data_IF_093392845030
#
_entry.id   IF_093392845030
#
_cell.length_a   1.000
_cell.length_b   1.000
_cell.length_c   1.000
_cell.angle_alpha   90.00
_cell.angle_beta   90.00
_cell.angle_gamma   90.00
#
_symmetry.space_group_name_H-M   'P 1'
#
loop_
_entity.id
_entity.type
_entity.pdbx_description
1 polymer ?
#
# COMPACT_ATOMS: atom_id res chain seq x y z
N UNK A 1 10.66 -11.77 -6.72
CA UNK A 1 9.26 -11.35 -6.01
C UNK A 1 8.32 -12.59 -6.08
N UNK A 2 8.55 -13.07 -5.06
CA UNK A 2 7.29 -13.89 -4.32
C UNK A 2 6.07 -13.05 -4.67
N UNK A 3 4.71 -13.36 -4.78
CA UNK A 3 3.80 -12.10 -5.81
C UNK A 3 3.06 -12.05 -3.98
N UNK A 4 3.21 -12.74 -3.59
CA UNK A 4 2.75 -12.77 -1.98
C UNK A 4 3.34 -11.72 -0.86
N UNK A 5 4.58 -11.21 -1.56
CA UNK A 5 4.82 -9.58 -0.54
C UNK A 5 6.16 -8.86 -1.86
N UNK A 6 5.42 -7.70 -1.74
CA UNK A 6 5.70 -6.87 -2.42
C UNK A 6 6.74 -5.91 -1.40
N UNK A 7 7.56 -5.56 -1.31
CA UNK A 7 8.69 -4.27 -0.81
C UNK A 7 9.08 -3.21 -1.55
N UNK A 8 9.12 -2.32 -1.96
CA UNK A 8 9.29 -1.07 -2.54
C UNK A 8 10.06 -0.05 -2.13
N UNK A 9 10.16 -0.15 -0.85
CA UNK A 9 10.79 0.95 0.29
C UNK A 9 12.34 1.02 -0.43
N UNK A 10 12.47 2.69 -1.15
CA UNK A 10 13.51 3.14 -1.21
C UNK A 10 14.08 2.94 -2.86
N UNK A 11 13.24 2.16 -3.68
CA UNK A 11 13.33 1.39 -4.58
C UNK A 11 13.68 2.86 -5.96
N UNK A 12 13.03 4.06 -5.41
CA UNK A 12 12.46 5.18 -6.56
C UNK A 12 14.20 5.91 -6.73
N UNK A 13 14.31 5.51 -7.73
CA UNK A 13 15.53 5.60 -9.09
C UNK A 13 15.85 7.30 -8.56
N UNK A 14 17.16 7.85 -7.92
CA UNK A 14 17.68 9.06 -7.79
C UNK A 14 16.78 10.28 -7.62
N UNK A 15 16.10 11.13 -6.58
CA UNK A 15 15.28 11.76 -5.64
C UNK A 15 14.16 11.48 -5.55
N UNK A 16 13.88 10.73 -4.38
CA UNK A 16 12.81 10.42 -3.76
C UNK A 16 11.46 9.25 -3.94
N UNK A 17 11.85 8.28 -3.89
CA UNK A 17 11.47 7.35 -4.15
C UNK A 17 9.92 7.29 -4.76
N UNK A 18 8.87 6.18 -5.44
CA UNK A 18 8.07 6.31 -5.79
C UNK A 18 6.62 7.51 -6.17
N UNK A 19 6.66 7.97 -6.95
CA UNK A 19 5.58 8.92 -7.45
C UNK A 19 4.26 8.77 -7.66
N UNK A 20 2.93 9.64 -7.69
CA UNK A 20 2.01 9.47 -8.14
C UNK A 20 0.75 8.45 -7.37
N UNK A 21 -0.22 8.27 -7.94
CA UNK A 21 -1.04 7.84 -6.76
C UNK A 21 -0.88 6.38 -6.92
N UNK A 22 -1.33 5.05 -5.67
CA UNK A 22 -1.63 3.83 -5.69
C UNK A 22 -2.15 3.52 -7.12
N UNK A 23 -2.26 2.12 -7.98
CA UNK A 23 -2.78 1.59 -8.41
C UNK A 23 -3.60 0.95 -8.25
N UNK A 24 -4.91 1.25 -8.69
CA UNK A 24 -5.86 0.28 -8.17
C UNK A 24 -6.35 -1.01 -9.21
N UNK A 25 -5.15 -1.06 -9.79
CA UNK A 25 -4.98 -2.78 -9.97
C UNK A 25 -4.29 -3.74 -9.52
N UNK A 26 -3.68 -3.43 -8.52
CA UNK A 26 -3.04 -4.10 -7.64
C UNK A 26 -4.35 -4.60 -6.52
N UNK A 27 -5.74 -4.15 -6.75
CA UNK A 27 -6.55 -5.17 -6.29
C UNK A 27 -6.92 -6.73 -6.75
N UNK A 28 -6.05 -7.19 -7.05
CA UNK A 28 -6.31 -8.20 -8.25
C UNK A 28 -5.57 -8.94 -8.02
N UNK A 29 -4.79 -8.35 -6.61
CA UNK A 29 -3.44 -9.48 -6.20
C UNK A 29 -3.85 -10.10 -5.09
N UNK A 30 -5.06 -11.02 -4.99
CA UNK A 30 -5.78 -11.52 -4.10
C UNK A 30 -4.62 -12.58 -3.01
N UNK A 31 -3.33 -12.71 -3.54
CA UNK A 31 -3.08 -13.47 -3.13
C UNK A 31 -1.67 -12.98 -2.21
N UNK A 32 -1.31 -11.87 -2.29
CA UNK A 32 -0.69 -10.56 -1.59
C UNK A 32 -0.59 -10.64 -0.06
N UNK A 33 -0.12 -10.93 0.74
CA UNK A 33 0.34 -10.83 2.11
C UNK A 33 1.08 -9.64 2.81
N UNK A 34 1.73 -9.41 1.94
CA UNK A 34 2.67 -8.42 2.17
C UNK A 34 2.79 -6.82 1.25
N UNK A 35 2.52 -5.51 2.01
CA UNK A 35 2.97 -4.91 0.86
C UNK A 35 3.45 -3.54 1.79
N UNK A 36 4.65 -3.44 1.59
CA UNK A 36 5.73 -1.84 1.98
C UNK A 36 5.66 -1.56 1.06
N UNK A 37 5.30 0.10 1.19
CA UNK A 37 5.65 1.29 0.27
C UNK A 37 6.21 2.14 0.61
N UNK A 38 6.48 2.17 2.66
CA UNK A 38 7.20 3.35 3.02
C UNK A 38 8.70 4.09 2.31
N UNK A 39 8.38 5.44 3.04
CA UNK A 39 9.31 6.19 2.79
C UNK A 39 9.34 6.48 0.87
N UNK A 40 8.11 6.61 0.63
CA UNK A 40 7.86 7.24 -1.12
C UNK A 40 7.31 8.77 -1.40
N UNK A 41 6.94 9.08 -2.00
CA UNK A 41 6.05 10.38 -2.64
C UNK A 41 4.92 10.10 -3.07
N UNK A 42 4.13 8.91 -2.87
CA UNK A 42 2.98 8.62 -3.34
C UNK A 42 1.73 9.78 -2.88
N UNK A 43 0.95 9.78 -3.49
CA UNK A 43 -0.20 10.73 -3.12
C UNK A 43 -1.49 10.83 -3.60
N UNK A 44 -2.56 11.17 -2.79
CA UNK A 44 -3.72 10.44 -2.92
C UNK A 44 -4.45 10.20 -2.20
N UNK A 45 -5.23 8.84 -2.86
CA UNK A 45 -6.14 7.86 -1.44
C UNK A 45 -5.75 6.56 -1.64
N UNK A 46 -5.92 6.01 -0.59
CA UNK A 46 -6.04 4.41 -0.85
C UNK A 46 -7.13 3.42 -1.99
N UNK A 47 -7.03 2.99 -3.09
CA UNK A 47 -8.10 2.43 -4.01
C UNK A 47 -9.22 1.62 -3.59
N UNK A 48 -10.25 1.95 -3.70
CA UNK A 48 -11.59 1.49 -3.01
C UNK A 48 -11.40 -0.37 -3.47
N UNK A 49 -10.49 -1.02 -4.71
CA UNK A 49 -10.51 -1.48 -5.09
C UNK A 49 -9.58 -3.13 -4.97
N UNK A 50 -8.12 -2.21 -3.58
CA UNK A 50 -7.63 -2.44 -2.48
C UNK A 50 -8.18 -3.57 -1.33
N UNK A 51 -9.90 -3.43 -1.70
CA UNK A 51 -10.66 -4.40 -0.69
C UNK A 51 -10.94 -5.76 -1.27
N UNK A 52 -10.29 -6.23 -2.63
CA UNK A 52 -10.04 -7.38 -2.84
C UNK A 52 -9.02 -7.64 -2.37
N UNK A 53 -8.16 -7.24 -1.56
CA UNK A 53 -6.91 -8.27 -1.35
C UNK A 53 -6.80 -8.72 -0.04
N UNK A 54 -7.86 -9.99 0.09
CA UNK A 54 -8.24 -10.24 0.61
C UNK A 54 -7.34 -11.20 1.84
N UNK A 55 -5.74 -11.78 1.03
CA UNK A 55 -4.79 -12.21 1.64
C UNK A 55 -3.88 -11.31 2.55
N UNK A 56 -4.14 -9.95 2.88
CA UNK A 56 -3.45 -9.13 3.00
C UNK A 56 -3.45 -9.07 4.56
N UNK A 57 -2.09 -9.31 5.22
CA UNK A 57 -2.19 -9.42 6.62
C UNK A 57 -0.76 -7.78 7.14
N UNK A 58 -0.16 -7.13 6.24
CA UNK A 58 0.70 -6.21 6.66
C UNK A 58 0.34 -5.34 5.61
N UNK A 59 0.61 -3.99 5.86
CA UNK A 59 0.53 -2.66 4.88
C UNK A 59 1.51 -1.70 5.69
N UNK A 60 1.96 -1.36 4.84
CA UNK A 60 3.21 -0.04 5.43
C UNK A 60 3.02 1.15 4.33
N UNK A 61 2.88 2.02 4.38
CA UNK A 61 2.27 3.21 3.60
C UNK A 61 2.89 4.63 4.38
N UNK A 62 3.81 4.23 5.63
CA UNK A 62 4.50 5.27 6.57
C UNK A 62 5.43 6.43 5.39
N UNK A 63 5.63 7.25 5.68
CA UNK A 63 6.48 8.44 4.82
C UNK A 63 6.01 8.58 3.53
N UNK A 64 5.02 8.36 3.37
CA UNK A 64 3.68 9.06 2.14
C UNK A 64 3.02 10.37 2.45
N UNK A 65 2.78 10.93 1.22
CA UNK A 65 1.90 12.24 1.05
C UNK A 65 0.52 11.47 0.41
N UNK A 66 -0.29 10.43 1.22
CA UNK A 66 -1.34 9.86 0.78
C UNK A 66 -2.56 10.68 1.45
N UNK A 67 -3.17 11.10 1.00
CA UNK A 67 -4.78 11.77 1.68
C UNK A 67 -6.00 10.79 1.34
N UNK A 68 -6.70 10.62 2.38
CA UNK A 68 -7.57 10.37 2.95
C UNK A 68 -7.63 9.23 4.47
N UNK A 69 -9.16 9.41 5.04
CA UNK A 69 -8.76 8.70 6.66
C UNK A 69 -8.85 7.19 6.78
N UNK A 70 -8.43 6.80 8.04
CA UNK A 70 -8.84 5.57 8.08
C UNK A 70 -9.71 4.87 7.69
N UNK A 71 -11.13 5.13 7.36
CA UNK A 71 -12.04 4.61 6.83
C UNK A 71 -11.59 3.64 5.60
N UNK A 72 -10.63 4.08 4.66
CA UNK A 72 -10.46 3.39 3.08
C UNK A 72 -9.73 2.09 3.08
N UNK A 73 -9.23 2.15 4.60
CA UNK A 73 -8.75 0.65 5.11
C UNK A 73 -9.37 -0.28 5.59
N UNK A 74 -11.00 0.17 6.06
CA UNK A 74 -11.71 -0.57 6.66
C UNK A 74 -12.20 -1.89 6.19
N UNK A 75 -11.86 -1.41 4.78
CA UNK A 75 -12.43 -3.36 3.46
C UNK A 75 -11.34 -4.36 3.97
N UNK A 76 -9.85 -4.29 4.73
CA UNK A 76 -8.91 -4.90 4.63
C UNK A 76 -9.48 -5.60 5.64
N UNK A 77 -9.99 -6.99 5.45
CA UNK A 77 -10.59 -7.77 6.47
C UNK A 77 -9.71 -8.67 7.09
N UNK A 78 -8.85 -9.09 6.81
CA UNK A 78 -7.43 -9.67 7.38
C UNK A 78 -6.51 -9.19 7.73
N UNK A 79 -5.90 -7.52 8.04
CA UNK A 79 -4.78 -6.88 8.19
C UNK A 79 -5.21 -6.89 9.25
N UNK A 80 -3.63 -7.45 9.57
CA UNK A 80 -3.14 -7.56 11.47
C UNK A 80 -2.32 -6.34 11.78
N UNK A 81 -1.31 -5.70 10.61
CA UNK A 81 -0.85 -4.83 11.24
C UNK A 81 -0.64 -3.46 10.13
N UNK A 82 -0.62 -2.15 10.79
CA UNK A 82 -0.51 -1.09 9.74
C UNK A 82 -0.27 -0.21 10.14
N UNK A 83 0.99 0.16 9.78
CA UNK A 83 1.98 1.44 10.03
C UNK A 83 1.94 2.56 8.95
N UNK A 84 0.85 3.28 9.52
CA UNK A 84 -0.02 4.87 8.82
C UNK A 84 0.91 5.62 9.73
N UNK A 85 1.46 6.75 9.68
CA UNK A 85 1.96 7.62 10.01
C UNK A 85 1.12 8.93 9.28
N UNK A 86 -0.25 8.82 8.84
CA UNK A 86 -0.96 9.38 8.03
C UNK A 86 -1.95 10.79 9.05
#
# INVERSE_FOLDING_TARGET
MNLENIDLCGQGGTNGGFQGSLPAEWGSLTKLESLILKENNLTGTIPEQWGNLSSLQWLDLGGNRLSGTLNAIAWLQNLKELDSQL
#
